data_IF_416394592953
#
_entry.id   IF_416394592953
#
_cell.length_a   1.000
_cell.length_b   1.000
_cell.length_c   1.000
_cell.angle_alpha   90.00
_cell.angle_beta   90.00
_cell.angle_gamma   90.00
#
_symmetry.space_group_name_H-M   'P 1'
#
loop_
_entity.id
_entity.type
_entity.pdbx_description
1 polymer ?
#
# COMPACT_ATOMS: atom_id res chain seq x y z
N UNK A 1 34.23 2.61 8.96
CA UNK A 1 34.49 3.09 7.74
C UNK A 1 34.76 3.00 6.57
N UNK A 2 35.05 1.32 6.45
CA UNK A 2 35.79 0.98 4.92
C UNK A 2 34.49 1.16 3.68
N UNK A 3 33.27 1.43 4.37
CA UNK A 3 32.65 1.52 3.13
C UNK A 3 31.82 2.96 2.87
N UNK A 4 32.39 3.72 2.95
CA UNK A 4 32.73 5.15 2.70
C UNK A 4 33.99 5.08 0.95
N UNK A 5 34.35 4.16 1.41
CA UNK A 5 36.08 4.44 0.45
C UNK A 5 35.52 4.00 -1.49
N UNK A 6 34.24 3.32 -1.54
CA UNK A 6 33.84 2.84 -2.65
C UNK A 6 32.27 2.79 -2.84
N UNK A 7 32.00 3.90 -3.38
CA UNK A 7 30.56 4.43 -4.14
C UNK A 7 29.79 3.28 -4.73
N UNK A 8 28.86 2.96 -5.24
CA UNK A 8 28.03 1.97 -5.99
C UNK A 8 28.67 0.25 -5.57
N UNK A 9 29.65 -0.06 -5.00
CA UNK A 9 30.28 -1.47 -4.78
C UNK A 9 29.09 -2.28 -4.30
N UNK A 10 28.09 -1.77 -3.32
CA UNK A 10 27.04 -2.72 -2.79
C UNK A 10 25.90 -3.04 -3.75
N UNK A 11 25.97 -2.12 -4.92
CA UNK A 11 25.00 -2.08 -5.71
C UNK A 11 25.44 -3.62 -6.98
N UNK A 12 26.70 -2.80 -7.05
CA UNK A 12 27.04 -3.67 -8.12
C UNK A 12 27.19 -5.35 -7.74
N UNK A 13 27.67 -5.43 -6.66
CA UNK A 13 27.28 -6.97 -5.75
C UNK A 13 26.01 -7.43 -5.88
N UNK A 14 25.30 -6.72 -5.57
CA UNK A 14 23.96 -7.35 -5.70
C UNK A 14 23.66 -7.82 -6.75
N UNK A 15 23.62 -6.46 -7.55
CA UNK A 15 22.88 -6.83 -9.06
C UNK A 15 23.95 -7.95 -9.82
N UNK A 16 25.26 -8.18 -9.79
CA UNK A 16 25.90 -9.28 -9.89
C UNK A 16 25.25 -10.93 -9.42
N UNK A 17 25.02 -10.74 -7.95
CA UNK A 17 24.56 -12.18 -7.34
C UNK A 17 23.21 -12.38 -8.23
N UNK A 18 22.56 -11.65 -8.32
CA UNK A 18 21.09 -11.22 -8.66
C UNK A 18 20.85 -12.05 -10.15
N UNK A 19 22.05 -11.41 -10.76
CA UNK A 19 22.13 -11.57 -11.94
C UNK A 19 21.74 -13.42 -12.17
N UNK A 20 22.55 -14.24 -12.02
CA UNK A 20 22.98 -15.69 -12.24
C UNK A 20 22.20 -16.23 -11.28
N UNK A 21 20.98 -15.97 -10.70
CA UNK A 21 19.58 -16.53 -10.63
C UNK A 21 18.50 -15.88 -11.21
N UNK A 22 18.45 -15.09 -11.83
CA UNK A 22 17.46 -14.08 -12.37
C UNK A 22 16.95 -15.37 -13.75
N UNK A 23 17.56 -15.96 -14.35
CA UNK A 23 17.20 -17.08 -15.79
C UNK A 23 16.19 -18.44 -14.76
N UNK A 24 17.12 -18.66 -13.84
CA UNK A 24 16.29 -19.93 -13.33
C UNK A 24 14.54 -19.76 -12.38
N UNK A 25 14.63 -18.47 -11.89
CA UNK A 25 13.48 -18.13 -11.49
C UNK A 25 12.01 -17.68 -11.90
N UNK A 26 12.80 -17.55 -13.42
CA UNK A 26 11.78 -17.45 -15.14
C UNK A 26 11.06 -19.19 -15.08
N UNK A 27 12.03 -20.13 -15.14
CA UNK A 27 12.09 -21.18 -15.36
C UNK A 27 11.23 -21.66 -14.79
N UNK A 28 11.82 -21.82 -13.31
CA UNK A 28 11.03 -22.32 -12.09
C UNK A 28 9.53 -21.46 -11.74
N UNK A 29 9.12 -20.56 -12.40
CA UNK A 29 8.06 -19.71 -12.08
C UNK A 29 7.10 -20.56 -13.21
N UNK A 30 7.60 -20.44 -14.78
CA UNK A 30 6.81 -21.51 -15.15
C UNK A 30 6.63 -22.76 -15.41
N UNK A 31 7.27 -23.91 -14.79
CA UNK A 31 7.48 -24.96 -14.62
C UNK A 31 6.78 -25.69 -13.05
N UNK A 32 6.44 -23.89 -12.07
CA UNK A 32 5.47 -24.52 -11.29
C UNK A 32 3.72 -24.98 -11.52
N UNK A 33 3.84 -24.58 -12.62
CA UNK A 33 2.21 -24.83 -13.30
C UNK A 33 1.35 -24.29 -12.56
N UNK A 34 0.07 -25.19 -12.51
CA UNK A 34 -1.13 -24.30 -11.61
C UNK A 34 -1.20 -24.02 -10.24
N UNK A 35 0.01 -24.77 -9.58
CA UNK A 35 0.45 -24.38 -7.85
C UNK A 35 0.63 -23.15 -7.73
N UNK A 36 0.92 -22.52 -8.51
CA UNK A 36 1.34 -20.74 -8.76
C UNK A 36 -0.02 -20.03 -8.30
N UNK A 37 -1.31 -20.48 -9.21
CA UNK A 37 -2.31 -19.84 -8.94
C UNK A 37 -3.01 -19.43 -7.55
N UNK A 38 -2.92 -20.23 -6.88
CA UNK A 38 -3.33 -20.01 -5.42
C UNK A 38 -2.90 -19.06 -4.47
N UNK A 39 -1.37 -19.15 -4.57
CA UNK A 39 -0.62 -18.09 -4.08
C UNK A 39 -0.94 -17.30 -4.49
N UNK A 40 -0.84 -16.88 -6.11
CA UNK A 40 -1.07 -15.48 -6.55
C UNK A 40 -2.81 -15.06 -6.58
N UNK A 41 -3.66 -15.20 -6.15
CA UNK A 41 -4.62 -15.09 -5.98
C UNK A 41 -4.90 -14.97 -4.69
N UNK A 42 -4.40 -15.43 -3.82
CA UNK A 42 -4.29 -14.84 -2.17
C UNK A 42 -3.68 -13.62 -2.30
N UNK A 43 -2.38 -13.58 -2.69
CA UNK A 43 -1.55 -12.45 -2.19
C UNK A 43 -2.24 -11.56 -3.01
N UNK A 44 -2.63 -11.29 -4.20
CA UNK A 44 -3.52 -10.42 -4.91
C UNK A 44 -4.98 -9.71 -3.89
N UNK A 45 -5.93 -10.83 -3.49
CA UNK A 45 -7.08 -9.80 -2.47
C UNK A 45 -6.41 -9.74 -1.11
N UNK A 46 -5.00 -9.82 -0.75
CA UNK A 46 -4.09 -9.92 0.48
C UNK A 46 -3.64 -8.10 0.35
N UNK A 47 -3.61 -7.73 -0.45
CA UNK A 47 -2.46 -6.47 -1.29
C UNK A 47 -3.76 -5.86 -1.83
N UNK A 48 -4.88 -6.06 -2.42
CA UNK A 48 -5.75 -5.05 -3.03
C UNK A 48 -6.82 -4.47 -1.99
N UNK A 49 -7.07 -5.58 -1.09
CA UNK A 49 -8.04 -4.79 0.22
C UNK A 49 -7.14 -3.56 0.78
N UNK A 50 -5.98 -3.98 1.36
CA UNK A 50 -5.42 -2.50 2.47
C UNK A 50 -5.57 -1.43 1.59
N UNK A 51 -5.07 -1.60 0.22
CA UNK A 51 -4.58 -0.62 -0.51
C UNK A 51 -6.20 -0.02 -1.01
N UNK A 52 -7.39 -0.42 -1.09
CA UNK A 52 -8.44 0.26 -1.13
C UNK A 52 -8.67 1.04 0.07
N UNK A 53 -8.27 0.30 1.35
CA UNK A 53 -9.06 0.96 2.55
C UNK A 53 -8.60 1.90 2.74
N UNK A 54 -6.77 2.05 2.54
CA UNK A 54 -6.14 3.34 2.38
C UNK A 54 -6.15 4.18 1.22
N UNK A 55 -6.50 3.71 0.09
CA UNK A 55 -6.73 4.81 -0.80
C UNK A 55 -8.41 5.49 -0.71
N UNK A 56 -9.13 4.90 -0.02
CA UNK A 56 -10.29 5.77 0.52
C UNK A 56 -10.28 6.65 1.47
N UNK A 57 -9.32 5.91 2.02
CA UNK A 57 -9.08 7.12 3.80
C UNK A 57 -8.41 8.44 3.02
N UNK A 58 -7.32 7.92 2.27
CA UNK A 58 -6.57 9.16 1.63
C UNK A 58 -7.69 10.10 0.82
N UNK A 59 -8.45 9.48 0.00
CA UNK A 59 -9.69 10.37 -0.43
C UNK A 59 -10.21 10.98 0.52
N UNK A 60 -10.87 10.35 1.61
CA UNK A 60 -11.57 11.27 2.54
C UNK A 60 -10.43 12.08 3.60
N UNK A 61 -9.70 11.85 3.65
CA UNK A 61 -8.56 12.79 4.23
C UNK A 61 -8.03 14.37 3.26
N UNK A 62 -8.25 13.90 1.82
CA UNK A 62 -7.82 14.87 1.05
C UNK A 62 -8.88 15.52 0.28
N UNK A 63 -10.22 15.71 0.88
CA UNK A 63 -11.05 16.13 -0.24
C UNK A 63 -11.35 15.58 -0.93
N UNK A 64 -10.97 14.37 -1.18
CA UNK A 64 -11.46 13.60 -2.84
C UNK A 64 -9.94 13.72 -3.67
N UNK A 65 -8.79 14.85 -3.17
CA UNK A 65 -7.74 15.13 -4.55
C UNK A 65 -7.02 13.92 -4.56
N UNK A 66 -6.97 12.66 -3.95
CA UNK A 66 -6.05 11.47 -4.44
C UNK A 66 -7.41 10.59 -4.05
N UNK A 67 -7.54 9.69 -4.83
CA UNK A 67 -8.34 8.77 -5.38
C UNK A 67 -7.89 7.43 -4.36
N UNK A 68 -8.87 6.42 -4.73
CA UNK A 68 -8.48 4.96 -4.84
C UNK A 68 -7.92 4.50 -5.76
N UNK A 69 -8.11 4.92 -6.53
CA UNK A 69 -7.90 4.54 -7.83
C UNK A 69 -6.28 4.68 -8.67
N UNK A 70 -5.99 6.23 -7.65
CA UNK A 70 -4.46 6.68 -8.22
C UNK A 70 -3.66 5.52 -6.97
N UNK A 71 -4.07 5.19 -5.70
CA UNK A 71 -3.56 4.16 -4.77
C UNK A 71 -3.13 3.02 -5.48
N UNK A 72 -4.34 2.33 -6.13
CA UNK A 72 -4.45 1.07 -6.57
C UNK A 72 -3.60 1.29 -8.02
N UNK A 73 -3.45 2.30 -8.83
CA UNK A 73 -2.35 2.18 -10.02
C UNK A 73 -0.90 2.42 -9.80
N UNK A 74 -0.59 3.16 -8.62
CA UNK A 74 0.70 3.13 -8.12
C UNK A 74 0.74 1.62 -7.83
N UNK A 75 0.10 1.12 -6.65
CA UNK A 75 0.65 -0.38 -6.35
C UNK A 75 1.11 -1.11 -7.35
N UNK A 76 0.31 -1.13 -8.48
CA UNK A 76 0.51 -1.91 -9.87
C UNK A 76 1.40 -1.28 -10.16
N UNK A 77 1.51 -0.44 -10.89
CA UNK A 77 2.57 0.05 -11.47
C UNK A 77 4.17 -0.32 -10.93
N UNK A 78 3.93 -0.06 -9.32
CA UNK A 78 5.44 -0.12 -8.45
C UNK A 78 5.61 -1.89 -8.53
N UNK A 79 4.19 -2.24 -8.34
CA UNK A 79 4.52 -3.97 -8.37
C UNK A 79 5.02 -4.54 -9.47
N UNK A 80 4.44 -4.08 -10.46
CA UNK A 80 5.17 -4.90 -11.94
C UNK A 80 6.75 -4.41 -11.86
N UNK A 81 6.92 -3.32 -11.96
CA UNK A 81 8.53 -2.91 -12.16
C UNK A 81 9.45 -3.80 -11.18
N UNK A 82 8.80 -3.64 -9.55
CA UNK A 82 9.56 -4.52 -8.99
C UNK A 82 9.52 -5.67 -8.99
N UNK A 83 8.66 -6.36 -9.92
CA UNK A 83 8.76 -8.21 -9.80
C UNK A 83 9.48 -8.49 -11.15
N UNK A 84 9.53 -7.97 -11.99
CA UNK A 84 10.51 -7.21 -13.39
C UNK A 84 12.08 -7.38 -12.74
N UNK A 85 12.26 -6.24 -12.04
CA UNK A 85 13.46 -5.36 -11.67
C UNK A 85 13.77 -5.38 -11.02
N UNK A 86 13.50 -6.07 -9.87
CA UNK A 86 13.50 -5.93 -8.02
C UNK A 86 14.72 -7.02 -7.91
N UNK A 87 15.31 -6.80 -6.88
CA UNK A 87 16.38 -7.71 -5.95
C UNK A 87 15.76 -9.06 -5.29
N UNK A 88 14.67 -8.55 -4.69
CA UNK A 88 13.66 -9.42 -4.00
C UNK A 88 12.33 -9.36 -4.46
N UNK A 89 11.86 -10.42 -5.13
CA UNK A 89 10.41 -10.80 -5.74
C UNK A 89 9.47 -10.89 -4.78
N UNK A 90 9.63 -11.60 -3.49
CA UNK A 90 8.85 -11.84 -2.31
C UNK A 90 8.57 -10.22 -1.81
N UNK A 91 8.99 -9.59 -2.00
CA UNK A 91 8.77 -8.54 -1.76
C UNK A 91 7.34 -7.71 -1.95
N UNK A 92 6.30 -7.60 -1.57
CA UNK A 92 5.44 -7.10 -1.89
C UNK A 92 5.28 -5.18 -1.63
N UNK A 93 5.48 -4.86 -2.88
CA UNK A 93 5.19 -3.03 -2.71
C UNK A 93 3.55 -2.96 -2.45
N UNK A 94 3.51 -1.99 -2.11
CA UNK A 94 1.96 -1.11 -1.79
C UNK A 94 1.80 0.13 -1.13
N UNK A 95 0.56 1.03 -0.96
CA UNK A 95 1.02 1.82 -0.36
C UNK A 95 0.82 1.58 1.53
N UNK A 96 1.43 2.06 2.81
CA UNK A 96 1.51 1.68 3.62
C UNK A 96 0.65 2.59 4.43
N UNK A 97 -0.26 2.53 5.41
CA UNK A 97 -0.38 3.69 6.34
C UNK A 97 0.47 4.75 7.06
N UNK A 98 1.61 4.77 6.88
CA UNK A 98 2.46 5.68 7.69
C UNK A 98 2.82 7.16 6.19
N UNK A 99 2.53 6.13 5.12
CA UNK A 99 2.37 6.87 3.58
C UNK A 99 1.28 8.08 3.40
N UNK A 100 -0.62 7.59 3.71
CA UNK A 100 -1.21 8.10 3.98
C UNK A 100 -1.67 9.16 4.72
N UNK A 101 -0.58 8.70 5.89
CA UNK A 101 -0.54 10.30 7.11
C UNK A 101 0.54 10.71 6.91
N UNK A 102 1.36 10.64 5.89
CA UNK A 102 2.33 11.58 5.50
C UNK A 102 1.46 12.34 4.57
N UNK A 103 1.04 11.94 3.67
CA UNK A 103 0.38 12.96 2.42
C UNK A 103 -0.99 13.75 3.42
N UNK A 104 -1.87 12.95 4.27
CA UNK A 104 -2.68 13.77 5.09
C UNK A 104 -1.99 15.17 5.66
N UNK A 105 -0.82 14.62 6.09
CA UNK A 105 0.09 16.16 6.26
C UNK A 105 0.43 16.78 5.71
N UNK A 106 0.49 16.03 4.53
CA UNK A 106 0.99 17.34 3.70
C UNK A 106 -0.24 18.19 2.38
N UNK A 107 -1.24 17.28 2.65
CA UNK A 107 -2.49 18.16 2.12
C UNK A 107 -2.79 19.68 3.09
N UNK A 108 -3.32 18.85 4.39
CA UNK A 108 -3.35 19.87 5.19
C UNK A 108 -2.24 20.97 5.70
N UNK A 109 -1.09 20.90 4.96
CA UNK A 109 -0.18 21.89 5.09
C UNK A 109 -0.16 22.92 3.72
N UNK A 110 -0.71 22.27 2.50
CA UNK A 110 -0.77 22.66 1.26
C UNK A 110 -2.25 23.50 1.29
N UNK A 111 -3.09 23.23 1.91
CA UNK A 111 -4.69 23.74 2.07
C UNK A 111 -4.68 25.18 2.88
N UNK A 112 -3.36 24.88 4.47
CA UNK A 112 -3.33 26.36 5.23
C UNK A 112 -2.27 27.18 4.77
N UNK A 113 -2.32 27.26 3.55
CA UNK A 113 -1.64 28.21 2.73
C UNK A 113 -1.96 28.71 1.16
N UNK A 114 -2.19 30.11 0.87
CA UNK A 114 -2.65 30.59 0.06
C UNK A 114 -2.01 30.72 -0.94
N UNK A 115 -0.73 30.66 -1.57
CA UNK A 115 0.29 30.65 -2.75
C UNK A 115 -0.14 29.12 -3.31
N UNK A 116 0.03 28.21 -2.35
CA UNK A 116 -0.08 26.68 -3.08
C UNK A 116 -1.89 25.90 -3.30
N UNK A 117 -2.70 26.20 -2.53
CA UNK A 117 -4.08 25.92 -2.29
C UNK A 117 -4.37 24.55 -2.59
N UNK A 118 -5.13 23.81 -2.86
CA UNK A 118 -5.72 22.59 -3.08
C UNK A 118 -5.42 22.27 -4.68
N UNK A 119 -5.37 23.23 -5.45
CA UNK A 119 -4.85 22.51 -6.89
C UNK A 119 -3.36 22.53 -7.41
N UNK A 120 -2.73 23.21 -6.35
CA UNK A 120 -0.91 22.79 -6.23
C UNK A 120 -0.50 21.88 -5.64
N UNK A 121 -1.34 21.37 -5.26
CA UNK A 121 -0.65 20.11 -3.45
C UNK A 121 -0.18 18.97 -4.50
N UNK A 122 -0.74 18.25 -5.64
CA UNK A 122 -0.11 17.48 -6.39
C UNK A 122 1.47 17.62 -6.51
N UNK A 123 1.49 18.93 -7.54
CA UNK A 123 2.57 19.01 -8.12
C UNK A 123 3.58 19.54 -6.88
N UNK A 124 3.02 19.77 -6.00
CA UNK A 124 4.21 19.86 -4.72
C UNK A 124 4.50 18.86 -4.37
N UNK A 125 3.60 17.99 -4.17
CA UNK A 125 3.87 16.16 -3.96
C UNK A 125 4.84 15.77 -4.44
N UNK A 126 5.29 16.01 -5.98
CA UNK A 126 6.22 15.96 -6.98
C UNK A 126 7.24 16.08 -6.42
N UNK A 127 7.49 17.28 -6.10
CA UNK A 127 8.77 18.39 -5.61
C UNK A 127 9.33 17.32 -4.67
N UNK A 128 8.20 16.78 -3.40
CA UNK A 128 9.04 15.72 -2.08
C UNK A 128 9.08 14.64 -2.74
N UNK A 129 8.48 13.92 -3.75
CA UNK A 129 9.27 12.96 -4.15
C UNK A 129 10.57 12.78 -4.82
N UNK A 130 10.50 14.45 -5.95
CA UNK A 130 12.16 13.80 -6.54
C UNK A 130 13.25 13.89 -5.74
N UNK A 131 12.85 14.95 -4.49
CA UNK A 131 13.59 15.49 -3.14
C UNK A 131 14.32 13.59 -2.61
N UNK A 132 12.87 12.84 -2.34
CA UNK A 132 12.88 11.88 -1.62
C UNK A 132 13.64 10.85 -2.38
N UNK A 133 13.35 10.84 -3.92
CA UNK A 133 14.28 9.94 -4.68
C UNK A 133 15.80 10.14 -4.38
N UNK A 134 16.31 11.76 -4.77
CA UNK A 134 17.45 12.13 -4.50
C UNK A 134 18.13 11.44 -3.72
N UNK A 135 17.41 11.89 -1.94
CA UNK A 135 18.24 11.01 -0.81
C UNK A 135 18.15 9.42 -0.78
N UNK A 136 17.48 9.22 -1.16
CA UNK A 136 17.23 7.43 -1.75
C UNK A 136 18.41 6.93 -2.39
N UNK A 137 18.44 7.39 -3.47
CA UNK A 137 19.55 7.39 -4.43
C UNK A 137 21.07 7.24 -3.68
N UNK A 138 21.09 8.96 -2.93
CA UNK A 138 22.24 8.69 -2.08
C UNK A 138 22.76 7.73 -0.71
N UNK A 139 21.64 7.35 -0.47
CA UNK A 139 21.55 6.75 0.77
C UNK A 139 22.20 4.61 0.68
N UNK A 140 21.29 4.30 -1.38
CA UNK A 140 21.98 3.21 -1.76
C UNK A 140 23.12 3.58 -2.24
N UNK A 141 23.72 4.69 -2.80
CA UNK A 141 25.25 4.63 -3.08
C UNK A 141 26.46 4.56 -2.24
N UNK A 142 25.75 5.47 -0.34
CA UNK A 142 26.59 5.15 0.24
C UNK A 142 26.70 4.08 1.15
N UNK A 143 26.44 2.89 0.51
CA UNK A 143 25.89 1.87 1.48
C UNK A 143 25.15 2.01 2.82
N UNK A 144 24.42 2.33 2.85
CA UNK A 144 23.81 3.08 3.81
C UNK A 144 22.96 1.40 4.79
N UNK A 145 22.35 1.19 3.67
CA UNK A 145 22.05 -0.86 3.66
C UNK A 145 23.00 -1.50 4.78
N UNK A 146 24.28 -1.00 5.18
CA UNK A 146 24.86 -1.82 6.39
C UNK A 146 24.35 -1.68 7.60
N UNK A 147 23.62 -0.64 7.31
CA UNK A 147 23.00 -0.15 9.24
C UNK A 147 21.68 -1.72 9.26
N UNK A 148 21.22 -2.21 8.58
CA UNK A 148 20.16 -3.03 8.22
C UNK A 148 20.72 -4.21 9.18
N UNK A 149 22.12 -4.31 9.32
CA UNK A 149 22.81 -5.79 9.87
C UNK A 149 22.63 -5.54 11.31
N UNK A 150 22.57 -4.36 11.93
CA UNK A 150 22.33 -4.29 13.17
C UNK A 150 20.53 -4.38 13.65
N UNK A 151 20.24 -4.13 12.70
CA UNK A 151 18.32 -4.84 13.31
C UNK A 151 18.64 -5.85 14.26
N UNK A 152 17.81 -6.13 15.26
CA UNK A 152 17.64 -6.92 15.95
C UNK A 152 16.46 -8.11 15.16
N UNK A 153 16.23 -9.22 16.01
CA UNK A 153 14.93 -9.59 15.89
C UNK A 153 13.69 -9.20 16.48
N UNK A 154 14.63 -8.13 17.79
CA UNK A 154 13.41 -7.87 18.97
C UNK A 154 12.72 -6.83 18.06
N UNK A 155 13.92 -5.88 17.39
CA UNK A 155 12.98 -4.82 16.87
C UNK A 155 12.10 -4.80 15.87
N UNK A 156 12.50 -5.91 14.94
CA UNK A 156 11.65 -6.54 13.87
C UNK A 156 10.50 -6.97 14.44
N UNK A 157 10.31 -7.61 15.30
CA UNK A 157 8.93 -8.32 16.41
C UNK A 157 8.01 -7.23 16.80
N UNK A 158 9.11 -6.25 17.86
CA UNK A 158 7.92 -5.02 17.73
C UNK A 158 7.54 -4.19 16.77
N UNK A 159 8.12 -4.00 15.82
CA UNK A 159 7.71 -3.12 14.89
C UNK A 159 6.39 -4.09 14.13
N UNK A 160 6.73 -5.37 13.91
CA UNK A 160 5.32 -5.77 13.51
C UNK A 160 4.02 -5.76 14.20
N UNK A 161 4.37 -5.82 15.65
CA UNK A 161 3.29 -5.49 16.59
C UNK A 161 2.63 -3.88 16.70
N UNK A 162 3.29 -3.28 16.43
CA UNK A 162 3.41 -1.96 16.38
C UNK A 162 2.13 -1.71 15.04
N UNK A 163 2.90 -2.24 13.84
CA UNK A 163 1.91 -1.74 13.08
C UNK A 163 0.73 -2.70 12.59
N UNK A 164 0.65 -4.32 13.63
CA UNK A 164 -0.77 -4.69 13.73
C UNK A 164 -1.30 -3.91 14.82
N UNK A 165 -0.99 -3.43 15.86
CA UNK A 165 -1.90 -2.31 16.94
C UNK A 165 -2.44 -1.27 15.56
N UNK A 166 -1.79 -0.85 15.13
CA UNK A 166 -2.24 0.37 13.98
C UNK A 166 -3.48 -0.07 13.39
N UNK A 167 -3.03 -0.92 12.06
CA UNK A 167 -4.30 -1.08 11.83
C UNK A 167 -5.15 -1.85 12.09
N UNK A 168 -5.44 -2.75 13.45
CA UNK A 168 -6.57 -2.75 13.91
C UNK A 168 -7.48 -1.70 14.53
N UNK A 169 -6.69 -0.24 15.25
CA UNK A 169 -7.18 1.13 15.23
C UNK A 169 -7.52 1.39 14.36
N UNK A 170 -7.24 1.30 12.96
CA UNK A 170 -7.95 2.00 11.65
C UNK A 170 -8.94 0.98 11.27
N UNK A 171 -9.02 -0.04 11.77
CA UNK A 171 -9.92 -0.88 11.74
C UNK A 171 -11.53 -0.49 12.26
N UNK A 172 -11.08 -0.47 13.80
CA UNK A 172 -12.32 0.36 14.66
C UNK A 172 -12.70 1.81 14.13
N UNK A 173 -11.39 2.97 13.63
CA UNK A 173 -11.80 3.93 13.47
C UNK A 173 -12.88 4.10 12.25
N UNK A 174 -12.60 3.06 11.15
CA UNK A 174 -13.45 2.84 9.85
C UNK A 174 -14.65 2.44 10.33
N UNK A 175 -15.44 0.87 11.12
CA UNK A 175 -16.05 0.98 11.49
C UNK A 175 -17.37 2.25 12.30
N UNK A 176 -16.28 3.34 13.14
CA UNK A 176 -17.12 4.10 13.58
C UNK A 176 -17.27 4.92 13.21
N UNK A 177 -16.33 5.36 11.91
CA UNK A 177 -16.79 6.41 10.67
C UNK A 177 -17.95 6.08 9.99
N UNK A 178 -18.53 4.72 10.02
CA UNK A 178 -19.83 4.37 9.60
C UNK A 178 -20.90 5.11 9.72
N UNK A 179 -21.07 5.41 11.18
CA UNK A 179 -21.82 5.94 11.97
C UNK A 179 -21.93 7.73 11.79
N UNK A 180 -20.91 8.02 11.16
CA UNK A 180 -20.90 9.24 11.04
C UNK A 180 -21.29 9.75 9.71
N UNK A 181 -21.95 10.73 9.26
CA UNK A 181 -21.92 11.48 8.62
C UNK A 181 -20.15 12.17 7.55
N UNK A 182 -20.26 11.52 6.51
CA UNK A 182 -19.06 11.97 5.26
C UNK A 182 -18.81 13.71 5.36
N UNK A 183 -17.82 14.00 5.60
CA UNK A 183 -18.03 15.65 5.97
C UNK A 183 -17.88 16.05 4.60
N UNK A 184 -17.71 15.60 2.96
CA UNK A 184 -17.88 15.93 1.88
C UNK A 184 -19.60 16.07 1.36
N UNK A 185 -20.07 15.46 2.27
CA UNK A 185 -21.99 15.17 1.59
C UNK A 185 -22.58 16.42 2.60
N UNK A 186 -23.88 16.53 1.70
CA UNK A 186 -24.66 17.17 1.90
C UNK A 186 -25.28 16.54 3.42
N UNK A 187 -25.64 17.43 4.22
CA UNK A 187 -26.24 17.00 5.64
C UNK A 187 -27.83 16.60 5.56
N UNK A 188 -27.96 17.47 4.12
CA UNK A 188 -29.72 17.84 4.29
C UNK A 188 -30.32 16.27 3.42
N UNK A 189 -29.18 15.74 2.94
CA UNK A 189 -29.67 14.17 2.08
C UNK A 189 -30.42 13.29 3.17
N UNK A 190 -31.73 12.76 2.80
CA UNK A 190 -32.17 11.61 3.19
C UNK A 190 -31.78 10.49 4.21
N UNK A 191 -30.60 9.91 3.06
CA UNK A 191 -30.07 8.96 3.34
C UNK A 191 -28.75 9.25 4.99
N UNK A 192 -28.86 10.39 5.28
CA UNK A 192 -28.19 10.69 6.68
C UNK A 192 -28.88 11.44 7.69
N UNK A 193 -30.66 11.02 7.50
CA UNK A 193 -31.44 10.88 9.18
C UNK A 193 -30.84 9.71 9.85
N UNK A 194 -31.03 10.12 11.29
CA UNK A 194 -30.51 9.39 12.12
C UNK A 194 -31.03 7.91 12.01
N UNK A 195 -32.32 7.43 11.74
CA UNK A 195 -32.69 5.90 11.32
C UNK A 195 -31.81 5.11 10.52
N UNK A 196 -31.36 5.87 9.19
CA UNK A 196 -30.14 5.37 8.03
C UNK A 196 -29.17 5.34 8.43
N UNK A 197 -28.61 6.34 9.56
CA UNK A 197 -27.18 6.48 9.61
C UNK A 197 -26.90 5.42 10.61
N UNK A 198 -27.69 5.10 11.41
CA UNK A 198 -27.54 4.45 12.40
C UNK A 198 -27.85 2.81 11.81
N UNK A 199 -28.92 2.47 10.89
CA UNK A 199 -29.21 1.17 10.18
C UNK A 199 -27.39 1.13 9.58
N UNK A 200 -27.06 2.08 8.98
CA UNK A 200 -26.08 1.95 7.94
C UNK A 200 -25.00 1.32 8.91
N UNK A 201 -24.41 2.19 10.69
CA UNK A 201 -23.29 1.92 11.42
C UNK A 201 -23.30 0.18 11.75
N UNK A 202 -24.82 -0.46 12.01
CA UNK A 202 -25.56 -1.56 12.29
C UNK A 202 -25.11 -2.43 11.59
N UNK A 203 -25.52 -2.33 10.33
CA UNK A 203 -25.01 -3.27 8.85
C UNK A 203 -23.54 -3.34 8.73
N UNK A 204 -22.79 -2.34 8.82
CA UNK A 204 -21.58 -2.37 8.91
C UNK A 204 -20.59 -3.02 9.92
N UNK A 205 -21.19 -3.42 11.67
CA UNK A 205 -20.40 -3.94 12.24
C UNK A 205 -20.86 -5.20 11.96
N UNK A 206 -22.29 -5.37 11.35
CA UNK A 206 -22.66 -7.09 11.11
C UNK A 206 -21.28 -7.38 10.07
N UNK A 207 -21.35 -6.53 8.94
CA UNK A 207 -20.63 -7.75 8.00
C UNK A 207 -18.81 -7.40 8.20
N UNK A 208 -18.73 -6.64 9.23
CA UNK A 208 -17.18 -6.06 9.67
C UNK A 208 -16.69 -7.75 10.47
N UNK A 209 -17.77 -7.96 11.55
CA UNK A 209 -17.75 -9.18 13.03
C UNK A 209 -18.45 -10.40 12.04
N UNK A 210 -19.36 -10.45 10.85
CA UNK A 210 -19.18 -11.26 10.06
C UNK A 210 -18.18 -11.91 9.11
N UNK A 211 -17.39 -10.91 8.20
CA UNK A 211 -16.37 -11.27 7.64
C UNK A 211 -15.17 -11.77 8.32
N UNK A 212 -14.74 -11.17 9.67
CA UNK A 212 -13.88 -11.50 10.38
C UNK A 212 -14.06 -12.70 10.85
N UNK A 213 -15.26 -13.90 11.67
CA UNK A 213 -15.55 -14.80 11.51
C UNK A 213 -15.29 -15.68 10.84
N UNK A 214 -15.94 -15.32 9.68
CA UNK A 214 -16.21 -16.35 8.66
C UNK A 214 -14.58 -16.93 7.79
N UNK A 215 -14.07 -15.56 7.27
CA UNK A 215 -12.46 -15.38 7.08
C UNK A 215 -11.05 -16.37 7.96
N UNK A 216 -11.63 -16.25 9.29
CA UNK A 216 -11.04 -16.74 10.50
C UNK A 216 -11.43 -18.37 10.44
N UNK A 217 -12.51 -18.57 10.30
CA UNK A 217 -13.31 -19.92 9.98
C UNK A 217 -12.79 -20.72 8.79
N UNK A 218 -12.52 -20.28 7.97
CA UNK A 218 -11.87 -20.37 6.14
C UNK A 218 -10.72 -20.92 6.37
N UNK A 219 -9.62 -19.92 7.18
CA UNK A 219 -8.20 -20.27 7.20
C UNK A 219 -8.32 -21.50 8.07
N UNK A 220 -8.91 -21.97 9.11
CA UNK A 220 -8.74 -23.02 9.84
C UNK A 220 -9.56 -24.29 9.29
N UNK A 221 -9.80 -23.99 7.78
CA UNK A 221 -10.85 -25.04 6.90
C UNK A 221 -9.83 -26.24 6.57
N UNK A 222 -8.13 -26.18 6.72
CA UNK A 222 -7.36 -27.22 6.48
C UNK A 222 -7.65 -27.84 7.67
N UNK A 223 -7.89 -27.77 9.35
CA UNK A 223 -8.41 -28.74 9.88
C UNK A 223 -9.91 -29.51 10.15
N UNK A 224 -10.81 -28.85 9.41
CA UNK A 224 -11.68 -29.76 9.32
C UNK A 224 -11.61 -30.61 9.38
N UNK A 225 -12.82 -31.34 10.16
CA UNK A 225 -13.52 -32.87 10.32
C UNK A 225 -14.08 -33.36 9.34
N UNK A 226 -14.66 -32.30 8.69
CA UNK A 226 -15.45 -32.37 7.60
C UNK A 226 -15.35 -31.44 5.92
N UNK A 227 -15.54 -32.47 5.16
CA UNK A 227 -15.04 -31.88 3.76
C UNK A 227 -13.85 -33.45 3.34
N UNK A 228 -14.14 -33.11 1.68
CA UNK A 228 -12.78 -33.66 1.03
C UNK A 228 -11.37 -32.80 1.18
N UNK A 229 -10.19 -33.69 1.08
CA UNK A 229 -9.29 -32.98 1.29
C UNK A 229 -9.01 -31.57 0.19
N UNK A 230 -9.46 -31.65 -1.12
CA UNK A 230 -9.34 -31.01 -2.21
C UNK A 230 -10.17 -29.59 -1.74
N UNK A 231 -11.13 -29.51 -1.54
CA UNK A 231 -12.16 -28.84 -1.28
C UNK A 231 -12.10 -27.99 0.08
N UNK A 232 -11.39 -28.61 1.08
CA UNK A 232 -10.53 -28.21 2.65
C UNK A 232 -9.42 -27.50 1.72
N UNK A 233 -8.34 -27.71 1.02
CA UNK A 233 -7.40 -27.07 1.03
C UNK A 233 -8.03 -25.52 -0.08
N UNK A 234 -8.66 -25.88 -1.16
CA UNK A 234 -9.43 -24.65 -2.11
C UNK A 234 -9.77 -23.94 -0.80
N UNK A 235 -10.76 -23.68 0.20
CA UNK A 235 -11.54 -22.77 0.80
C UNK A 235 -10.63 -22.44 1.75
N UNK A 236 -9.24 -22.97 2.05
CA UNK A 236 -8.16 -22.30 3.09
C UNK A 236 -7.31 -21.43 2.23
N UNK A 237 -7.06 -21.38 0.74
CA UNK A 237 -5.94 -20.71 -0.04
C UNK A 237 -7.17 -19.21 -0.43
N UNK A 238 -8.40 -19.63 -1.01
CA UNK A 238 -9.20 -18.85 -1.25
C UNK A 238 -10.32 -18.49 -0.29
N UNK A 239 -9.90 -18.45 0.93
CA UNK A 239 -11.13 -18.37 1.63
C UNK A 239 -11.49 -16.81 2.02
N UNK A 240 -10.33 -15.65 2.55
CA UNK A 240 -10.16 -14.81 2.27
C UNK A 240 -11.65 -14.10 1.28
N UNK A 241 -10.96 -14.36 -0.09
CA UNK A 241 -11.91 -13.60 -1.20
C UNK A 241 -12.76 -14.23 -1.38
N UNK A 242 -12.86 -15.32 -1.15
CA UNK A 242 -14.38 -16.20 -1.09
C UNK A 242 -15.80 -15.35 -0.05
N UNK A 243 -15.12 -15.22 1.05
CA UNK A 243 -15.95 -14.51 2.02
C UNK A 243 -16.05 -13.08 1.82
N UNK A 244 -14.94 -12.34 1.04
CA UNK A 244 -15.42 -11.11 0.57
C UNK A 244 -16.69 -10.30 -0.49
N UNK A 245 -16.25 -11.45 -1.60
CA UNK A 245 -17.14 -12.15 -2.64
C UNK A 245 -18.66 -11.99 -1.95
N UNK A 246 -18.74 -12.99 -1.31
CA UNK A 246 -19.83 -13.71 -0.50
C UNK A 246 -20.51 -12.73 0.71
N UNK A 247 -20.34 -12.11 1.46
CA UNK A 247 -20.31 -10.43 2.11
C UNK A 247 -20.82 -9.47 1.28
N UNK A 248 -19.99 -8.96 0.25
CA UNK A 248 -20.67 -8.08 -0.92
C UNK A 248 -21.87 -8.87 -1.78
N UNK A 249 -22.30 -9.51 -2.15
CA UNK A 249 -23.27 -10.29 -2.23
C UNK A 249 -24.50 -9.84 -1.27
N UNK A 250 -24.48 -10.22 -0.25
CA UNK A 250 -24.89 -10.09 0.94
C UNK A 250 -25.64 -8.92 1.03
N UNK A 251 -24.31 -8.07 1.11
CA UNK A 251 -24.91 -6.65 0.99
C UNK A 251 -25.46 -5.81 -0.10
N UNK A 252 -25.56 -6.43 -1.39
CA UNK A 252 -26.05 -6.15 -2.44
C UNK A 252 -27.88 -6.49 -2.78
N UNK A 253 -28.09 -7.76 -1.72
CA UNK A 253 -29.32 -8.74 -1.41
C UNK A 253 -29.91 -8.04 -0.33
N UNK A 254 -29.83 -6.80 0.13
CA UNK A 254 -30.46 -5.88 1.66
C UNK A 254 -31.69 -5.54 0.46
N UNK A 255 -32.83 -5.80 1.71
CA UNK A 255 -34.16 -5.46 0.85
C UNK A 255 -34.34 -4.12 0.19
N UNK A 256 -35.11 -3.51 -0.31
CA UNK A 256 -35.29 -2.59 -1.49
C UNK A 256 -36.37 -1.61 -0.54
N UNK A 257 -36.84 -1.73 0.82
CA UNK A 257 -37.13 -0.42 1.81
C UNK A 257 -36.26 0.04 2.13
N UNK A 258 -34.67 -0.11 1.79
CA UNK A 258 -33.23 1.14 2.10
C UNK A 258 -33.15 1.96 1.06
N UNK A 259 -32.97 3.03 1.32
CA UNK A 259 -32.48 4.17 0.52
C UNK A 259 -31.07 3.71 -0.19
N UNK A 260 -31.25 4.37 -1.54
CA UNK A 260 -29.99 4.39 -2.49
C UNK A 260 -29.22 4.78 -1.62
N UNK A 261 -28.04 3.47 -1.05
CA UNK A 261 -26.73 4.10 -0.54
C UNK A 261 -26.60 3.40 0.86
N UNK A 262 -27.33 2.74 1.09
CA UNK A 262 -27.52 1.88 2.50
C UNK A 262 -27.50 0.63 2.08
N UNK A 263 -26.16 -0.37 2.79
CA UNK A 263 -25.57 0.02 2.76
C UNK A 263 -24.19 0.92 1.99
N UNK A 264 -23.31 1.74 2.75
CA UNK A 264 -22.40 2.73 2.12
C UNK A 264 -21.67 1.42 1.34
N UNK A 265 -21.34 1.78 0.41
CA UNK A 265 -20.48 1.11 -1.00
C UNK A 265 -19.33 2.72 -1.40
N UNK A 266 -18.12 1.53 -1.74
CA UNK A 266 -17.43 2.31 -2.13
C UNK A 266 -17.42 2.70 -3.72
N UNK A 267 -17.50 3.70 -4.28
CA UNK A 267 -17.64 4.71 -5.72
C UNK A 267 -16.25 4.94 -5.90
N UNK A 268 -15.55 3.79 -6.47
CA UNK A 268 -14.37 4.22 -7.46
C UNK A 268 -14.79 4.99 -9.01
N UNK A 269 -14.30 6.24 -9.24
CA UNK A 269 -14.53 6.64 -10.06
C UNK A 269 -13.67 5.41 -11.64
N UNK A 270 -14.21 5.50 -12.83
CA UNK A 270 -13.55 4.72 -13.69
C UNK A 270 -11.79 5.19 -14.03
N UNK A 271 -10.62 4.55 -13.83
CA UNK A 271 -9.04 5.42 -14.44
C UNK A 271 -9.62 6.48 -15.74
N UNK A 272 -10.37 6.31 -16.16
CA UNK A 272 -10.73 7.12 -17.51
C UNK A 272 -12.01 8.23 -17.60
N UNK A 273 -12.30 8.66 -16.42
CA UNK A 273 -12.60 9.75 -16.04
C UNK A 273 -12.02 11.14 -16.05
N UNK A 274 -12.23 11.76 -16.11
CA UNK A 274 -11.85 13.23 -16.59
C UNK A 274 -11.36 14.02 -15.19
N UNK A 275 -11.89 13.20 -14.26
CA UNK A 275 -11.12 13.82 -12.68
C UNK A 275 -9.95 13.16 -12.57
N UNK A 276 -9.62 11.97 -13.19
CA UNK A 276 -8.44 11.22 -13.02
C UNK A 276 -7.48 11.51 -14.27
N UNK A 277 -8.16 12.14 -15.21
CA UNK A 277 -6.50 12.59 -16.21
C UNK A 277 -6.27 13.85 -15.77
N UNK A 278 -6.82 14.78 -14.92
CA UNK A 278 -6.22 16.05 -14.51
C UNK A 278 -4.63 15.85 -13.54
N UNK A 279 -4.29 14.61 -13.38
CA UNK A 279 -3.11 13.81 -12.16
C UNK A 279 -2.14 13.52 -13.62
N UNK A 280 -2.63 13.47 -14.49
CA UNK A 280 -1.43 12.63 -15.66
C UNK A 280 -1.06 14.54 -16.36
N UNK A 281 -1.19 15.45 -15.74
CA UNK A 281 -0.60 16.73 -16.14
C UNK A 281 -0.11 17.58 -15.33
N UNK A 282 0.19 16.50 -13.52
CA UNK A 282 0.89 17.40 -12.61
C UNK A 282 2.38 17.83 -13.06
N UNK A 283 3.08 16.98 -14.23
CA UNK A 283 4.56 17.71 -14.81
C UNK A 283 4.90 18.87 -15.38
N UNK A 284 3.44 19.32 -15.41
CA UNK A 284 3.86 20.75 -16.24
C UNK A 284 3.18 21.76 -14.86
N UNK A 285 2.38 21.46 -14.26
CA UNK A 285 2.33 22.28 -12.83
C UNK A 285 2.87 22.11 -11.77
N UNK A 286 4.35 21.25 -11.73
CA UNK A 286 5.78 21.02 -11.05
C UNK A 286 6.14 22.56 -11.44
N UNK A 287 6.54 23.35 -12.82
CA UNK A 287 7.22 24.34 -13.35
C UNK A 287 6.56 25.65 -12.13
N UNK A 288 4.91 25.93 -12.04
CA UNK A 288 4.25 26.83 -11.28
C UNK A 288 4.82 26.88 -10.02
N UNK A 289 5.11 25.83 -9.14
CA UNK A 289 5.09 26.20 -7.74
C UNK A 289 6.29 27.09 -7.31
N UNK A 290 6.37 27.95 -6.20
CA UNK A 290 7.24 28.97 -6.20
C UNK A 290 8.43 27.99 -5.53
N UNK A 291 9.38 28.31 -6.10
CA UNK A 291 11.00 28.19 -6.01
C UNK A 291 11.45 27.88 -3.77
N UNK A 292 10.78 28.80 -3.31
CA UNK A 292 10.84 28.86 -1.59
C UNK A 292 9.97 27.14 -1.37
N UNK A 293 9.30 27.30 -1.81
CA UNK A 293 8.01 25.91 -1.62
C UNK A 293 9.19 24.77 -1.90
N UNK A 294 9.75 24.61 -3.34
CA UNK A 294 10.58 23.46 -4.17
C UNK A 294 11.31 23.48 -2.71
N UNK A 295 12.14 24.91 -2.26
CA UNK A 295 13.21 24.25 -1.08
C UNK A 295 12.51 23.35 0.25
N UNK A 296 11.41 23.94 0.68
CA UNK A 296 11.03 23.60 1.97
C UNK A 296 10.11 21.87 1.79
N UNK A 297 9.78 21.42 0.52
CA UNK A 297 9.47 20.43 0.30
C UNK A 297 10.71 19.67 0.27
N UNK A 298 12.04 19.71 0.69
CA UNK A 298 13.46 18.67 1.55
C UNK A 298 12.88 18.61 2.89
N UNK A 299 12.12 19.16 3.65
CA UNK A 299 12.14 18.50 5.15
C UNK A 299 11.23 17.54 4.62
N UNK A 300 9.93 17.51 4.44
CA UNK A 300 8.98 15.99 4.40
C UNK A 300 9.55 15.44 3.52
N UNK A 301 10.38 15.61 2.95
CA UNK A 301 11.27 14.56 2.35
C UNK A 301 12.19 13.60 2.52
N UNK A 302 13.21 14.43 3.99
CA UNK A 302 13.91 13.60 4.82
C UNK A 302 13.19 12.83 5.70
N UNK A 303 12.19 13.11 5.98
CA UNK A 303 11.17 12.24 6.47
C UNK A 303 10.48 11.05 6.06
N UNK A 304 9.64 11.45 4.64
CA UNK A 304 9.71 10.22 4.02
C UNK A 304 10.81 9.25 3.25
N UNK A 305 12.02 9.82 3.24
CA UNK A 305 13.18 9.37 2.75
C UNK A 305 13.49 8.16 4.04
N UNK A 306 13.94 8.60 5.23
CA UNK A 306 13.76 7.76 6.42
C UNK A 306 12.85 6.39 6.53
N UNK A 307 11.68 6.99 6.40
CA UNK A 307 10.40 6.19 6.58
C UNK A 307 10.56 5.10 5.78
N UNK A 308 10.69 5.42 3.97
CA UNK A 308 10.97 4.67 3.73
C UNK A 308 11.85 3.51 3.26
N UNK A 309 13.25 3.85 3.32
CA UNK A 309 14.64 3.30 4.18
C UNK A 309 14.00 2.25 5.22
N UNK A 310 13.50 2.87 5.85
CA UNK A 310 13.11 1.68 7.12
C UNK A 310 12.18 0.97 6.90
N UNK A 311 11.13 1.15 5.89
CA UNK A 311 9.89 -0.38 5.95
C UNK A 311 10.23 -0.91 5.03
N UNK A 312 11.09 0.16 4.09
CA UNK A 312 11.78 -1.34 3.01
C UNK A 312 12.82 -2.51 3.20
N UNK A 313 13.83 -2.01 4.60
CA UNK A 313 14.80 -2.53 4.97
C UNK A 313 14.11 -3.45 5.70
N UNK A 314 13.22 -3.42 6.44
CA UNK A 314 12.39 -4.41 7.62
C UNK A 314 12.02 -5.10 7.19
N UNK A 315 10.69 -4.94 5.84
CA UNK A 315 10.16 -5.93 5.55
C UNK A 315 11.00 -7.03 4.42
N UNK A 316 12.35 -5.96 3.61
CA UNK A 316 12.76 -6.99 2.81
C UNK A 316 13.61 -8.43 3.83
N UNK A 317 13.63 -7.78 5.12
CA UNK A 317 14.65 -8.85 6.54
C UNK A 317 13.51 -9.91 7.20
N UNK A 318 12.45 -9.44 7.17
CA UNK A 318 11.18 -10.19 7.65
C UNK A 318 11.24 -10.91 6.67
N UNK A 319 11.00 -10.78 5.31
CA UNK A 319 10.78 -11.99 4.32
C UNK A 319 12.23 -12.66 3.88
N UNK A 320 13.13 -12.56 4.56
CA UNK A 320 14.06 -13.31 4.40
C UNK A 320 14.89 -13.65 5.96
N UNK A 321 14.17 -14.53 6.71
CA UNK A 321 14.37 -15.01 7.90
C UNK A 321 15.27 -16.03 7.79
N UNK A 322 15.78 -16.70 8.56
CA UNK A 322 16.49 -17.52 8.49
C UNK A 322 15.66 -19.10 8.57
N UNK A 323 14.25 -18.91 9.13
CA UNK A 323 13.63 -19.84 9.34
C UNK A 323 12.52 -20.57 8.13
N UNK A 324 13.01 -19.36 7.33
CA UNK A 324 11.91 -19.71 5.56
C UNK A 324 13.12 -20.49 5.02
N UNK A 325 14.78 -20.46 5.38
CA UNK A 325 15.61 -21.27 4.59
C UNK A 325 15.81 -20.99 3.07
N UNK A 326 15.85 -20.00 2.82
CA UNK A 326 15.76 -19.44 1.64
C UNK A 326 16.97 -19.65 1.37
N UNK A 327 17.37 -19.89 -0.34
CA UNK A 327 18.69 -20.68 -1.17
C UNK A 327 18.89 -18.89 -1.59
N UNK A 328 18.43 -18.33 -2.16
CA UNK A 328 19.01 -17.22 -3.08
C UNK A 328 19.38 -16.37 -2.12
N UNK A 329 20.43 -15.18 -3.00
CA UNK A 329 21.22 -14.17 -2.02
C UNK A 329 19.86 -12.83 -2.33
N UNK A 330 20.02 -12.59 -0.96
CA UNK A 330 19.58 -10.82 -0.93
C UNK A 330 20.16 -9.75 -1.45
N UNK A 331 19.40 -8.90 -2.09
CA UNK A 331 19.76 -7.88 -2.84
C UNK A 331 19.08 -6.29 -2.04
N UNK A 332 19.50 -5.62 -0.58
CA UNK A 332 19.01 -4.48 -0.25
C UNK A 332 19.66 -3.54 -0.67
N UNK A 333 20.53 -3.43 -1.43
CA UNK A 333 21.02 -1.82 -2.10
C UNK A 333 20.75 -1.60 -3.26
N UNK A 334 20.73 -2.40 -4.39
CA UNK A 334 19.38 -2.56 -5.20
C UNK A 334 18.38 -1.97 -5.50
N UNK A 335 17.42 -2.72 -4.15
CA UNK A 335 16.26 -2.49 -3.74
C UNK A 335 16.11 -1.56 -3.40
N UNK A 336 16.69 -0.56 -2.75
CA UNK A 336 16.15 0.83 -2.25
C UNK A 336 16.94 1.99 -3.62
N UNK A 337 17.90 2.00 -4.63
CA UNK A 337 18.20 2.16 -5.94
C UNK A 337 16.94 1.76 -6.27
N UNK A 338 16.05 0.96 -6.52
CA UNK A 338 15.02 0.77 -7.41
C UNK A 338 13.54 1.55 -6.78
N UNK A 339 13.67 1.28 -5.31
CA UNK A 339 12.99 2.59 -4.28
C UNK A 339 12.68 4.01 -5.29
N UNK A 340 13.81 4.72 -5.21
CA UNK A 340 14.14 5.76 -5.69
C UNK A 340 13.81 5.83 -6.84
N UNK A 341 13.77 5.14 -7.90
CA UNK A 341 13.21 5.10 -9.14
C UNK A 341 11.40 5.52 -9.20
N UNK A 342 11.07 4.44 -8.32
CA UNK A 342 9.51 4.37 -8.67
C UNK A 342 8.84 5.45 -7.73
N UNK A 343 9.76 5.76 -6.50
CA UNK A 343 8.85 6.94 -5.76
C UNK A 343 9.43 8.63 -6.68
N UNK A 344 10.21 8.64 -7.81
CA UNK A 344 10.65 9.69 -9.11
C UNK A 344 9.42 9.58 -9.93
N UNK A 345 9.12 8.42 -10.35
CA UNK A 345 8.44 7.95 -11.64
C UNK A 345 6.37 8.48 -10.83
N UNK A 346 6.14 7.55 -9.58
CA UNK A 346 5.18 7.37 -8.75
C UNK A 346 4.98 9.33 -8.90
N UNK A 347 5.67 9.89 -8.39
CA UNK A 347 5.35 11.20 -8.04
C UNK A 347 5.52 12.34 -9.03
N UNK A 348 5.85 12.11 -10.29
CA UNK A 348 5.70 12.60 -11.60
C UNK A 348 4.64 12.56 -12.22
N UNK A 349 4.12 11.10 -12.06
CA UNK A 349 2.34 10.92 -12.39
C UNK A 349 1.25 11.44 -11.19
N UNK A 350 2.37 12.01 -10.08
CA UNK A 350 0.93 12.91 -9.03
C UNK A 350 0.22 11.86 -8.15
N UNK A 351 0.76 10.20 -7.94
CA UNK A 351 0.91 9.17 -7.50
C UNK A 351 1.11 8.71 -6.37
N UNK A 352 0.56 8.51 -5.13
CA UNK A 352 1.48 8.09 -4.04
C UNK A 352 1.94 6.84 -4.00
N UNK A 353 3.46 7.21 -3.23
CA UNK A 353 4.73 6.18 -3.71
C UNK A 353 4.18 5.06 -2.72
N UNK A 354 4.67 3.82 -3.34
CA UNK A 354 4.11 2.66 -2.75
C UNK A 354 6.14 2.06 -2.60
N UNK A 355 5.78 1.48 -1.28
CA UNK A 355 6.81 1.08 -0.50
C UNK A 355 7.05 -0.62 0.16
N UNK A 356 7.98 -1.14 0.70
CA UNK A 356 7.53 -2.36 0.95
C UNK A 356 6.73 -3.31 2.38
N UNK A 357 5.27 -3.67 2.44
CA UNK A 357 4.65 -4.04 2.69
C UNK A 357 4.94 -5.05 3.55
N UNK A 358 4.83 -4.44 5.48
CA UNK A 358 5.08 -5.81 6.37
C UNK A 358 3.95 -7.15 6.55
N UNK A 359 2.86 -6.52 6.31
CA UNK A 359 2.00 -7.77 6.61
C UNK A 359 1.21 -8.76 5.37
N UNK A 360 2.41 -8.29 3.95
CA UNK A 360 2.07 -9.06 3.07
C UNK A 360 3.43 -9.58 2.39
N UNK A 361 4.36 -8.92 2.65
CA UNK A 361 6.03 -9.50 2.73
C UNK A 361 6.13 -10.55 3.56
#
# INVERSE_FOLDING_TARGET
MENLKAPFRGIANDVRRRASCYKQDWISGLCSGIGILAPTTYIFFASALPVIAFGEQLSRDTDGSLSTVETLASTAICGVIHSIFGGQPLLILGVAEPTVIMYTYLYNFAKGRQDLGRELFLAWTGWVCVWTALLLFLLAIFNACTIINRFTRIAGELFGMLIAVLFIQQAIKGVVSEFEVPKAEDRSAEKYEFQWLYANGLLGIIFTFGLLYTALKSRRARSWWYGTGWLRSFIADYGVPLMVLVCTALSFSVPSKVPSGVPRRLFSPLPWESSSLRHWTVIEDMGKVSPAYIFAAFIPAVMIAGLYFFDHCVASQMAQQKEFNLKNPSAYHYDILLLGIMTLLCGLLGLPPSNGVLPQS
#
